data_IF_653703661179
#
_entry.id   IF_653703661179
#
_cell.length_a   1.000
_cell.length_b   1.000
_cell.length_c   1.000
_cell.angle_alpha   90.00
_cell.angle_beta   90.00
_cell.angle_gamma   90.00
#
_symmetry.space_group_name_H-M   'P 1'
#
loop_
_entity.id
_entity.type
_entity.pdbx_description
1 polymer ?
#
# COMPACT_ATOMS: atom_id res chain seq x y z
N UNK A 1 8.11 -7.93 -13.28
CA UNK A 1 6.81 -8.03 -12.42
C UNK A 1 7.05 -6.61 -11.64
N UNK A 2 5.79 -5.95 -10.96
CA UNK A 2 5.37 -4.79 -10.62
C UNK A 2 4.55 -5.43 -9.25
N UNK A 3 4.88 -4.52 -8.01
CA UNK A 3 3.97 -5.12 -6.80
C UNK A 3 2.86 -3.48 -6.86
N UNK A 4 1.79 -3.84 -6.13
CA UNK A 4 0.39 -2.81 -6.08
C UNK A 4 0.08 -3.00 -4.80
N UNK A 5 -1.08 -1.97 -4.31
CA UNK A 5 -1.88 -2.27 -3.32
C UNK A 5 -3.04 -2.33 -4.17
N UNK A 6 -4.09 -3.36 -3.66
CA UNK A 6 -5.34 -4.14 -5.00
C UNK A 6 -6.37 -2.85 -5.15
N UNK A 7 -6.60 -1.87 -3.99
CA UNK A 7 -7.42 -0.51 -4.29
C UNK A 7 -6.75 0.58 -5.31
N UNK A 8 -5.32 0.12 -5.67
CA UNK A 8 -5.05 1.48 -6.95
C UNK A 8 -4.63 0.52 -8.12
N UNK A 9 -4.93 -0.60 -8.27
CA UNK A 9 -4.71 -1.71 -10.19
C UNK A 9 -6.19 -1.09 -10.42
N UNK A 10 -5.95 -0.40 -12.14
CA UNK A 10 -7.12 0.36 -13.01
C UNK A 10 -7.58 -0.79 -14.00
N UNK A 11 -6.02 -0.86 -14.72
CA UNK A 11 -6.67 -2.07 -15.87
C UNK A 11 -4.85 -2.04 -16.29
N UNK A 12 -5.14 -3.37 -17.24
CA UNK A 12 -3.99 -3.93 -18.01
C UNK A 12 -3.90 -4.50 -19.21
N UNK A 13 -3.19 -4.31 -20.23
CA UNK A 13 -2.92 -5.40 -21.26
C UNK A 13 -3.23 -6.94 -21.27
N UNK A 14 -3.35 -8.07 -22.05
CA UNK A 14 -3.88 -9.25 -21.67
C UNK A 14 -2.69 -10.05 -21.87
N UNK A 15 -1.47 -9.39 -22.08
CA UNK A 15 -0.13 -10.11 -21.99
C UNK A 15 0.76 -9.49 -20.17
N UNK A 16 -0.36 -8.75 -19.31
CA UNK A 16 0.08 -8.86 -17.78
C UNK A 16 -0.76 -10.12 -17.04
N UNK A 17 -0.30 -10.47 -16.53
CA UNK A 17 -1.12 -11.72 -15.35
C UNK A 17 -0.72 -10.85 -13.72
N UNK A 18 -1.89 -10.83 -13.11
CA UNK A 18 -1.72 -10.31 -12.03
C UNK A 18 -2.57 -11.45 -10.89
N UNK A 19 -1.40 -11.67 -9.85
CA UNK A 19 -1.40 -12.31 -8.90
C UNK A 19 -1.69 -11.43 -7.33
N UNK A 20 -2.63 -12.23 -6.35
CA UNK A 20 -3.05 -11.55 -5.49
C UNK A 20 -2.24 -12.67 -4.34
N UNK A 21 -1.55 -11.78 -3.22
CA UNK A 21 -1.24 -12.00 -1.79
C UNK A 21 -1.67 -11.70 -0.89
N UNK A 22 -2.24 -12.32 -0.03
CA UNK A 22 -2.68 -11.73 1.07
C UNK A 22 -1.82 -11.43 2.47
N UNK A 23 -1.88 -10.33 2.89
CA UNK A 23 -0.88 -9.94 4.25
C UNK A 23 -0.72 -10.84 5.04
N UNK A 24 -1.86 -12.13 5.39
CA UNK A 24 -1.77 -12.62 6.70
C UNK A 24 -2.78 -12.24 7.91
N UNK A 25 -3.07 -12.93 8.43
CA UNK A 25 -4.12 -12.86 9.78
C UNK A 25 -3.98 -11.83 10.38
N UNK A 26 -2.37 -11.06 10.54
CA UNK A 26 -2.64 -9.75 11.42
C UNK A 26 -3.12 -8.65 10.89
N UNK A 27 -3.10 -8.68 9.03
CA UNK A 27 -3.72 -7.92 7.71
C UNK A 27 -5.25 -7.79 7.98
N UNK A 28 -5.73 -9.51 8.33
CA UNK A 28 -7.46 -9.10 8.76
C UNK A 28 -7.56 -8.49 10.05
N UNK A 29 -7.00 -8.66 10.78
CA UNK A 29 -6.99 -7.90 12.39
C UNK A 29 -6.81 -6.34 12.72
N UNK A 30 -6.30 -5.65 11.91
CA UNK A 30 -5.98 -4.32 12.08
C UNK A 30 -7.34 -3.54 11.42
N UNK A 31 -8.41 -4.54 10.54
CA UNK A 31 -9.19 -3.90 10.31
C UNK A 31 -9.53 -3.64 8.86
N UNK A 32 -8.41 -3.25 8.01
CA UNK A 32 -7.56 -3.25 7.07
C UNK A 32 -7.62 -4.03 5.71
N UNK A 33 -7.49 -5.24 6.35
CA UNK A 33 -7.49 -6.78 5.39
C UNK A 33 -6.17 -6.28 3.83
N UNK A 34 -5.33 -6.30 4.37
CA UNK A 34 -4.40 -5.70 3.71
C UNK A 34 -4.02 -6.77 2.48
N UNK A 35 -4.31 -6.59 1.21
CA UNK A 35 -4.50 -7.86 -0.45
C UNK A 35 -3.00 -6.76 -0.92
N UNK A 36 -2.47 -7.52 -1.72
CA UNK A 36 -0.84 -7.06 -2.46
C UNK A 36 -1.39 -7.96 -3.55
N UNK A 37 -1.11 -6.64 -4.71
CA UNK A 37 -1.05 -7.74 -6.17
C UNK A 37 0.38 -7.34 -6.79
N UNK A 38 0.61 -8.49 -7.20
CA UNK A 38 1.94 -8.94 -7.75
C UNK A 38 1.57 -8.62 -9.59
N UNK A 39 2.09 -8.23 -10.59
CA UNK A 39 1.73 -7.86 -11.95
C UNK A 39 3.01 -8.32 -12.54
N UNK A 40 3.16 -9.65 -13.45
CA UNK A 40 3.87 -10.17 -14.37
C UNK A 40 3.40 -10.06 -15.55
N UNK A 41 4.69 -10.67 -16.54
CA UNK A 41 4.21 -10.74 -18.23
C UNK A 41 5.10 -9.86 -18.71
N UNK A 42 4.35 -9.33 -19.92
CA UNK A 42 4.73 -7.91 -21.01
C UNK A 42 3.75 -7.31 -21.23
N UNK A 43 3.63 -6.30 -21.08
CA UNK A 43 2.02 -5.15 -21.67
C UNK A 43 2.05 -4.13 -20.31
N UNK A 44 1.52 -3.65 -20.53
CA UNK A 44 1.03 -1.71 -20.07
C UNK A 44 0.63 -2.26 -19.04
N UNK A 45 0.45 -1.42 -17.47
CA UNK A 45 -0.14 -1.45 -16.39
C UNK A 45 -0.51 -0.25 -15.96
N UNK A 46 -1.78 -0.10 -15.95
CA UNK A 46 -2.41 1.09 -15.52
C UNK A 46 -2.93 1.33 -13.94
N UNK A 47 -2.17 2.26 -13.12
CA UNK A 47 -2.70 2.35 -11.85
C UNK A 47 -2.90 3.53 -11.55
N UNK A 48 -3.79 3.93 -10.29
CA UNK A 48 -4.12 5.14 -9.92
C UNK A 48 -3.49 4.84 -8.02
N UNK A 49 -3.81 6.20 -8.09
CA UNK A 49 -4.04 6.85 -6.48
C UNK A 49 -5.07 7.89 -6.55
N UNK A 50 -4.77 7.67 -5.12
CA UNK A 50 -6.28 8.97 -4.62
C UNK A 50 -6.04 10.50 -3.90
N UNK A 51 -5.67 11.24 -4.41
CA UNK A 51 -5.32 12.71 -4.61
C UNK A 51 -3.38 11.97 -6.18
N UNK A 52 -3.02 12.65 -5.85
CA UNK A 52 -1.44 12.90 -6.38
C UNK A 52 -0.07 11.60 -6.17
N UNK A 53 0.24 11.21 -7.41
CA UNK A 53 1.39 10.16 -6.84
C UNK A 53 2.44 10.89 -6.67
N UNK A 54 3.21 10.42 -5.56
CA UNK A 54 4.67 10.78 -5.48
C UNK A 54 5.19 9.84 -5.45
N UNK A 55 6.50 9.86 -6.70
CA UNK A 55 7.80 8.73 -6.84
C UNK A 55 8.82 9.21 -6.26
N UNK A 56 8.89 7.99 -5.27
CA UNK A 56 10.31 8.57 -4.40
C UNK A 56 11.07 6.92 -4.66
N UNK A 57 12.63 7.58 -4.92
CA UNK A 57 13.78 6.68 -5.11
C UNK A 57 14.12 6.52 -3.71
N UNK A 58 14.14 5.22 -3.26
CA UNK A 58 14.94 4.39 -2.29
C UNK A 58 16.24 4.15 -2.49
N UNK A 59 17.48 4.03 -1.57
CA UNK A 59 18.10 3.98 -1.10
C UNK A 59 18.42 3.45 0.55
N UNK A 60 18.67 2.03 0.98
CA UNK A 60 18.56 1.48 2.16
C UNK A 60 17.14 1.55 2.82
N UNK A 61 16.57 2.11 4.07
CA UNK A 61 15.27 1.78 4.34
C UNK A 61 14.56 2.79 4.67
N UNK A 62 13.35 2.19 4.06
CA UNK A 62 11.77 3.26 4.32
C UNK A 62 10.88 2.89 4.87
N UNK A 63 10.56 3.33 5.71
CA UNK A 63 9.01 2.84 6.52
C UNK A 63 7.86 3.78 6.34
N UNK A 64 6.86 3.53 5.77
CA UNK A 64 5.29 4.75 5.46
C UNK A 64 4.49 3.60 5.98
N UNK A 65 3.25 4.48 6.09
CA UNK A 65 1.73 3.92 6.37
C UNK A 65 1.47 3.30 4.78
N UNK A 66 0.21 2.14 5.42
CA UNK A 66 0.38 1.05 4.56
C UNK A 66 -0.78 1.79 3.60
N UNK A 67 -1.39 2.53 3.81
CA UNK A 67 -2.91 2.99 3.29
C UNK A 67 -2.45 4.59 2.50
N UNK A 68 -0.75 4.72 2.59
CA UNK A 68 -0.28 5.56 0.94
C UNK A 68 0.52 5.02 0.25
N UNK A 69 0.30 3.84 0.40
CA UNK A 69 1.51 3.06 -0.87
C UNK A 69 0.44 2.69 -1.60
N UNK A 70 1.14 3.14 -2.97
CA UNK A 70 0.50 2.62 -4.01
C UNK A 70 0.49 1.26 -4.76
N UNK A 71 2.43 1.33 -5.22
CA UNK A 71 2.87 0.79 -6.39
C UNK A 71 4.46 0.59 -5.63
N UNK A 72 5.44 -0.54 -5.72
CA UNK A 72 6.82 -0.53 -5.78
C UNK A 72 7.17 -1.55 -6.59
N UNK A 73 9.00 -0.86 -6.37
CA UNK A 73 9.66 -2.10 -7.77
C UNK A 73 10.01 -3.28 -7.22
N UNK A 74 9.95 -4.70 -7.91
CA UNK A 74 10.15 -5.90 -6.86
C UNK A 74 11.96 -6.09 -6.97
N UNK A 75 12.64 -5.11 -7.01
CA UNK A 75 13.83 -4.51 -6.07
C UNK A 75 13.93 -4.27 -4.43
N UNK A 76 12.49 -4.16 -4.29
CA UNK A 76 12.16 -3.81 -2.75
C UNK A 76 11.88 -4.95 -1.98
N UNK A 77 12.56 -5.19 -0.93
CA UNK A 77 12.40 -6.26 -0.13
C UNK A 77 10.84 -5.45 0.60
N UNK A 78 9.78 -5.92 1.18
CA UNK A 78 8.99 -5.22 2.44
C UNK A 78 8.74 -6.37 3.19
N UNK A 79 8.04 -5.44 4.76
CA UNK A 79 7.21 -5.82 5.39
C UNK A 79 6.34 -5.34 6.25
N UNK A 80 5.04 -6.21 6.50
CA UNK A 80 4.12 -5.39 6.72
C UNK A 80 4.62 -5.59 8.73
N UNK A 81 4.06 -4.45 9.47
CA UNK A 81 4.55 -4.58 10.60
C UNK A 81 3.58 -3.73 11.43
N UNK A 82 2.68 -4.23 12.71
CA UNK A 82 1.78 -2.88 13.29
C UNK A 82 2.86 -2.00 13.87
N UNK A 83 2.04 -0.73 14.33
CA UNK A 83 3.46 0.24 14.60
C UNK A 83 3.00 -0.33 16.22
N UNK A 84 3.92 -1.07 16.94
CA UNK A 84 4.13 -1.27 18.79
C UNK A 84 3.18 -2.52 19.05
N UNK A 85 2.59 -2.59 19.93
CA UNK A 85 1.52 -3.54 20.30
C UNK A 85 0.18 -3.07 20.06
N UNK A 86 -0.73 -4.04 19.88
CA UNK A 86 -2.36 -4.60 19.66
C UNK A 86 -2.56 -2.77 19.86
N UNK A 87 -2.23 -2.31 21.43
CA UNK A 87 -3.07 -1.22 21.92
C UNK A 87 -2.40 0.02 21.42
N UNK A 88 -1.23 0.12 21.49
CA UNK A 88 -0.50 1.89 20.34
C UNK A 88 -1.11 1.43 19.65
N UNK A 89 -1.21 0.42 17.93
CA UNK A 89 -1.84 0.24 17.13
C UNK A 89 -2.96 1.17 16.80
N UNK A 90 -4.00 0.53 17.67
CA UNK A 90 -5.18 1.25 18.04
C UNK A 90 -5.59 2.15 18.60
N UNK A 91 -4.63 3.27 19.52
CA UNK A 91 -4.73 4.48 19.84
C UNK A 91 -3.49 5.35 19.00
N UNK A 92 -2.69 4.89 18.01
CA UNK A 92 -1.82 5.76 17.05
C UNK A 92 -3.41 6.40 16.00
N UNK A 93 -4.54 5.77 15.80
CA UNK A 93 -5.18 5.97 14.68
C UNK A 93 -4.57 5.42 13.07
N UNK A 94 -3.30 5.30 12.65
CA UNK A 94 -2.33 4.99 11.94
C UNK A 94 -2.14 3.71 11.33
N UNK A 95 -2.81 2.63 12.17
CA UNK A 95 -2.80 1.25 11.57
C UNK A 95 -1.35 0.47 11.47
N UNK A 96 -1.45 -0.38 10.29
CA UNK A 96 0.14 -0.97 9.76
C UNK A 96 0.85 -0.10 9.14
N UNK A 97 2.02 -0.97 9.13
CA UNK A 97 3.25 0.17 8.13
C UNK A 97 3.75 -0.83 7.31
N UNK A 98 4.24 -0.19 6.07
CA UNK A 98 5.09 -1.19 5.90
C UNK A 98 6.26 -0.55 5.50
N UNK A 99 7.85 -1.77 5.84
CA UNK A 99 8.67 -1.20 6.12
C UNK A 99 9.65 -1.76 4.51
N UNK A 100 9.88 -0.72 3.71
CA UNK A 100 11.01 -1.30 2.88
C UNK A 100 11.98 -1.37 2.93
N UNK A 101 13.46 -2.11 2.43
CA UNK A 101 14.98 -1.65 2.33
C UNK A 101 14.76 -2.54 0.89
N UNK A 102 16.06 -2.15 0.17
CA UNK A 102 16.96 -2.08 -0.85
C UNK A 102 17.36 -0.71 -1.98
N UNK A 103 17.21 -0.98 -3.18
CA UNK A 103 17.28 0.04 -3.90
C UNK A 103 16.09 -0.11 -4.98
N UNK A 104 15.57 1.05 -5.05
CA UNK A 104 14.53 0.98 -6.31
C UNK A 104 13.11 1.71 -5.70
N UNK A 105 12.40 2.02 -7.01
CA UNK A 105 11.34 3.05 -6.44
C UNK A 105 9.86 2.54 -5.63
N UNK A 106 9.47 3.35 -5.18
CA UNK A 106 8.22 3.44 -4.78
C UNK A 106 7.01 4.61 -4.92
N UNK A 107 6.22 4.49 -5.37
CA UNK A 107 5.10 5.24 -5.95
C UNK A 107 4.07 5.11 -4.41
N UNK A 108 3.33 6.56 -4.00
CA UNK A 108 2.58 6.68 -3.06
C UNK A 108 1.45 7.58 -3.46
N UNK A 109 0.71 7.74 -2.32
CA UNK A 109 -0.48 8.37 -2.51
C UNK A 109 -0.47 9.36 -1.67
N UNK A 110 -1.34 10.72 -1.83
CA UNK A 110 -0.84 12.01 -1.13
C UNK A 110 -2.31 12.19 -0.14
N UNK A 111 -3.23 11.60 -0.89
CA UNK A 111 -4.53 11.38 0.29
C UNK A 111 -4.61 9.54 0.44
N UNK A 112 -5.71 9.56 1.70
CA UNK A 112 -6.47 7.79 1.95
C UNK A 112 -7.47 8.24 2.13
N UNK A 113 -8.64 7.11 1.60
CA UNK A 113 -9.63 6.60 2.34
C UNK A 113 -9.93 6.80 3.21
N UNK A 114 -9.27 5.94 4.27
CA UNK A 114 -10.09 6.39 5.92
C UNK A 114 -9.21 7.86 6.34
N UNK A 115 -8.35 8.83 5.89
CA UNK A 115 -7.97 10.26 6.33
C UNK A 115 -8.86 10.99 6.04
N UNK A 116 -9.62 11.02 5.19
CA UNK A 116 -10.76 11.62 3.95
C UNK A 116 -12.03 11.15 4.99
N UNK A 117 -12.35 9.75 5.27
CA UNK A 117 -13.89 9.34 6.36
C UNK A 117 -13.57 9.71 7.70
N UNK A 118 -12.36 9.90 7.77
CA UNK A 118 -12.01 10.39 9.55
C UNK A 118 -12.30 11.79 9.61
N UNK A 119 -12.00 12.51 8.22
CA UNK A 119 -12.30 14.01 8.86
C UNK A 119 -13.74 14.03 8.56
N UNK A 120 -14.63 13.57 7.43
CA UNK A 120 -16.04 13.89 7.24
C UNK A 120 -16.61 13.10 8.84
N UNK A 121 -16.56 12.20 9.49
CA UNK A 121 -16.93 12.01 10.47
C UNK A 121 -17.58 12.87 11.52
N UNK A 122 -17.16 13.58 12.08
CA UNK A 122 -17.64 14.60 12.50
C UNK A 122 -19.19 15.50 12.09
N UNK A 123 -19.51 15.31 10.82
CA UNK A 123 -20.49 15.81 9.77
C UNK A 123 -21.63 14.93 9.30
N UNK A 124 -20.93 13.60 9.64
CA UNK A 124 -22.12 12.56 9.39
C UNK A 124 -22.90 13.01 10.61
N UNK A 125 -24.21 12.74 10.22
CA UNK A 125 -25.44 12.84 10.96
C UNK A 125 -26.12 11.78 11.29
#
# INVERSE_FOLDING_TARGET
>A
SFNLTCGSCMACTPGVELSTKFGGGRALFSGEGLFLMECSGTGELFFNAYGSIIERQIDGSFIVDTSHVVAWEPSLSYSIQGMGGIKSTLLSGEGLVMKFSGTGTIYLQTRTMPGLASWLTPFSV
#
